data_IF_535225311077
#
_entry.id   IF_535225311077
#
_cell.length_a   1.000
_cell.length_b   1.000
_cell.length_c   1.000
_cell.angle_alpha   90.00
_cell.angle_beta   90.00
_cell.angle_gamma   90.00
#
_symmetry.space_group_name_H-M   'P 1'
#
loop_
_entity.id
_entity.type
_entity.pdbx_description
1 polymer ?
#
# COMPACT_ATOMS: atom_id res chain seq x y z
N UNK A 1 -32.74 61.25 -15.64
CA UNK A 1 -31.91 60.85 -15.18
C UNK A 1 -31.43 59.31 -14.61
N UNK A 2 -30.51 58.03 -15.70
CA UNK A 2 -30.86 57.18 -14.95
C UNK A 2 -29.63 56.31 -14.72
N UNK A 3 -29.46 56.25 -13.72
CA UNK A 3 -27.67 55.66 -13.57
C UNK A 3 -27.81 54.38 -13.57
N UNK A 4 -26.94 53.79 -14.29
CA UNK A 4 -27.07 51.96 -14.28
C UNK A 4 -25.64 51.82 -13.53
N UNK A 5 -25.83 50.94 -12.68
CA UNK A 5 -25.40 50.19 -12.33
C UNK A 5 -24.39 49.54 -12.20
N UNK A 6 -23.21 49.01 -13.10
CA UNK A 6 -22.45 47.94 -13.42
C UNK A 6 -21.96 46.80 -12.88
N UNK A 7 -22.44 46.03 -12.15
CA UNK A 7 -22.32 44.83 -11.41
C UNK A 7 -20.77 44.13 -12.36
N UNK A 8 -19.65 44.51 -11.70
CA UNK A 8 -18.33 43.66 -12.35
C UNK A 8 -18.97 42.28 -11.25
N UNK A 9 -18.87 41.27 -12.12
CA UNK A 9 -18.40 39.75 -11.92
C UNK A 9 -17.38 38.92 -12.10
N UNK A 10 -16.50 39.42 -11.43
CA UNK A 10 -15.26 39.09 -11.35
C UNK A 10 -14.90 37.35 -11.03
N UNK A 11 -14.94 36.57 -12.12
CA UNK A 11 -14.78 34.79 -11.76
C UNK A 11 -13.90 34.40 -10.66
N UNK A 12 -13.86 33.68 -10.31
CA UNK A 12 -13.13 33.16 -9.10
C UNK A 12 -12.39 31.77 -9.87
N UNK A 13 -12.41 31.82 -10.58
CA UNK A 13 -11.82 30.68 -11.53
C UNK A 13 -10.80 30.48 -12.05
N UNK A 14 -9.80 31.43 -12.01
CA UNK A 14 -7.99 31.56 -12.33
C UNK A 14 -6.86 31.32 -11.14
N UNK A 15 -7.49 30.94 -10.14
CA UNK A 15 -6.57 30.42 -9.29
C UNK A 15 -5.99 29.37 -8.82
N UNK A 16 -6.66 28.13 -9.19
CA UNK A 16 -6.22 27.07 -9.18
C UNK A 16 -5.22 26.21 -9.48
N UNK A 17 -4.48 27.08 -11.30
CA UNK A 17 -3.56 26.14 -11.94
C UNK A 17 -2.35 26.72 -12.03
N UNK A 18 -1.75 26.92 -10.83
CA UNK A 18 -0.54 27.68 -11.01
C UNK A 18 0.68 26.71 -9.78
N UNK A 19 0.83 25.65 -9.92
CA UNK A 19 1.92 24.68 -9.68
C UNK A 19 2.05 23.61 -9.85
N UNK A 20 1.34 23.01 -11.07
CA UNK A 20 2.18 21.80 -11.50
C UNK A 20 3.58 22.17 -12.89
N UNK A 21 4.44 22.30 -12.55
CA UNK A 21 5.98 22.15 -13.51
C UNK A 21 5.32 21.63 -14.40
N UNK A 22 5.90 21.93 -15.91
CA UNK A 22 5.36 20.86 -16.98
C UNK A 22 6.26 20.01 -16.84
N UNK A 23 5.74 18.71 -16.68
CA UNK A 23 6.81 17.45 -16.63
C UNK A 23 7.23 17.30 -18.16
N UNK A 24 8.80 16.94 -17.78
CA UNK A 24 9.46 17.08 -18.90
C UNK A 24 8.51 15.21 -19.83
N UNK A 25 8.44 15.00 -20.81
CA UNK A 25 7.75 14.12 -21.66
C UNK A 25 8.75 12.72 -21.50
N UNK A 26 9.67 12.80 -21.36
CA UNK A 26 10.63 11.80 -20.99
C UNK A 26 10.56 11.37 -19.63
N UNK A 27 10.52 12.06 -18.79
CA UNK A 27 10.11 12.04 -17.02
C UNK A 27 8.51 11.04 -17.10
N UNK A 28 7.72 11.59 -18.14
CA UNK A 28 6.42 11.22 -18.11
C UNK A 28 6.38 9.49 -18.57
N UNK A 29 7.48 9.29 -19.64
CA UNK A 29 7.19 8.25 -20.33
C UNK A 29 7.74 7.33 -19.61
N UNK A 30 8.71 7.39 -18.37
CA UNK A 30 9.89 7.05 -18.00
C UNK A 30 8.96 6.40 -16.44
N UNK A 31 8.44 7.60 -15.98
CA UNK A 31 7.49 6.97 -14.74
C UNK A 31 5.92 6.20 -15.07
N UNK A 32 5.52 6.31 -16.49
CA UNK A 32 4.75 5.26 -17.10
C UNK A 32 5.40 3.56 -16.82
N UNK A 33 6.59 3.59 -17.47
CA UNK A 33 7.48 2.18 -17.46
C UNK A 33 7.37 1.85 -16.43
N UNK A 34 8.15 2.34 -15.07
CA UNK A 34 8.44 2.17 -13.88
C UNK A 34 6.90 1.23 -12.98
N UNK A 35 6.01 2.32 -13.58
CA UNK A 35 4.87 2.01 -12.64
C UNK A 35 3.75 0.76 -13.15
N UNK A 36 4.87 0.48 -14.31
CA UNK A 36 4.13 -0.77 -15.39
C UNK A 36 5.04 -1.74 -14.70
N UNK A 37 6.22 -1.62 -14.48
CA UNK A 37 7.42 -2.69 -14.40
C UNK A 37 7.11 -3.22 -12.76
N UNK A 38 7.07 -2.09 -11.63
CA UNK A 38 6.19 -2.04 -10.26
C UNK A 38 5.12 -3.01 -9.98
N UNK A 39 4.61 -2.67 -10.75
CA UNK A 39 2.82 -3.85 -10.79
C UNK A 39 2.80 -4.86 -11.65
N UNK A 40 3.75 -5.37 -12.08
CA UNK A 40 3.79 -6.50 -12.91
C UNK A 40 4.46 -7.18 -11.97
N UNK A 41 5.78 -6.80 -11.54
CA UNK A 41 6.58 -7.37 -10.33
C UNK A 41 5.51 -7.84 -9.20
N UNK A 42 5.09 -7.03 -8.34
CA UNK A 42 4.12 -6.97 -7.26
C UNK A 42 3.29 -8.11 -8.16
N UNK A 43 2.84 -8.31 -8.96
CA UNK A 43 1.78 -9.04 -9.05
C UNK A 43 2.27 -10.39 -9.16
N UNK A 44 3.38 -10.78 -9.41
CA UNK A 44 4.56 -12.39 -9.53
C UNK A 44 4.71 -12.13 -8.37
N UNK A 45 4.81 -11.84 -7.41
CA UNK A 45 5.44 -11.87 -6.00
C UNK A 45 4.19 -12.03 -4.90
N UNK A 46 3.00 -11.42 -5.83
CA UNK A 46 2.01 -11.95 -4.96
C UNK A 46 1.35 -13.31 -5.28
N UNK A 47 1.25 -13.84 -6.46
CA UNK A 47 1.55 -15.31 -6.88
C UNK A 47 1.93 -16.32 -6.31
N UNK A 48 3.66 -16.24 -5.98
CA UNK A 48 4.54 -17.12 -5.87
C UNK A 48 3.89 -17.01 -3.82
N UNK A 49 3.47 -16.57 -3.50
CA UNK A 49 3.16 -16.43 -1.83
C UNK A 49 1.72 -16.33 -1.45
N UNK A 50 0.64 -16.83 -2.37
CA UNK A 50 -0.36 -17.47 -1.96
C UNK A 50 -0.50 -18.35 -0.70
N UNK A 51 0.19 -18.94 0.21
CA UNK A 51 0.34 -19.64 1.50
C UNK A 51 -1.25 -20.11 2.05
N UNK A 52 -2.05 -20.25 1.10
CA UNK A 52 -3.55 -20.40 1.10
C UNK A 52 -4.52 -19.13 1.42
N UNK A 53 -3.82 -17.88 1.63
CA UNK A 53 -4.36 -16.64 1.35
C UNK A 53 -4.94 -15.82 0.16
N UNK A 54 -5.91 -15.27 0.40
CA UNK A 54 -6.49 -14.61 -0.76
C UNK A 54 -5.66 -13.27 -0.86
N UNK A 55 -5.09 -12.29 -1.69
CA UNK A 55 -4.83 -11.11 -1.73
C UNK A 55 -4.59 -9.66 -0.27
N UNK A 56 -6.37 -9.91 -0.11
CA UNK A 56 -6.98 -9.24 0.80
C UNK A 56 -6.62 -9.65 1.84
N UNK A 57 -6.56 -11.03 2.44
CA UNK A 57 -6.49 -11.94 3.47
C UNK A 57 -4.87 -11.00 4.00
N UNK A 58 -3.92 -11.64 3.25
CA UNK A 58 -2.41 -11.40 3.21
C UNK A 58 -2.05 -9.93 3.31
N UNK A 59 -2.70 -9.24 2.87
CA UNK A 59 -2.94 -7.53 2.81
C UNK A 59 -3.14 -6.99 4.31
N UNK A 60 -4.26 -7.21 4.51
CA UNK A 60 -5.03 -7.36 6.12
C UNK A 60 -4.20 -8.06 7.01
N UNK A 61 -3.91 -9.13 6.90
CA UNK A 61 -3.11 -9.85 7.99
C UNK A 61 -1.54 -8.64 8.24
N UNK A 62 -1.11 -8.11 6.92
CA UNK A 62 0.41 -7.53 7.04
C UNK A 62 -0.02 -6.19 7.72
N UNK A 63 -1.12 -5.69 7.78
CA UNK A 63 -1.75 -4.44 8.17
C UNK A 63 -2.27 -4.54 9.89
N UNK A 64 -3.10 -5.70 9.75
CA UNK A 64 -2.78 -6.07 12.01
C UNK A 64 -1.36 -5.82 12.49
N UNK A 65 -0.26 -6.76 11.61
CA UNK A 65 1.12 -6.79 12.15
C UNK A 65 1.77 -5.11 12.45
N UNK A 66 1.43 -4.23 11.06
CA UNK A 66 2.21 -3.42 10.80
C UNK A 66 1.78 -2.13 11.89
N UNK A 67 0.29 -1.98 12.02
CA UNK A 67 -0.50 -0.84 13.20
C UNK A 67 -0.55 -1.38 14.19
N UNK A 68 0.17 -2.50 14.73
CA UNK A 68 0.42 -2.92 16.13
C UNK A 68 -1.03 -3.42 17.12
N UNK A 69 -1.83 -3.90 16.50
CA UNK A 69 -3.40 -4.29 16.91
C UNK A 69 -4.47 -2.98 16.89
N UNK A 70 -4.85 -2.42 15.71
CA UNK A 70 -5.40 -1.68 14.92
C UNK A 70 -6.88 -2.04 15.42
N UNK A 71 -8.39 -1.19 15.22
CA UNK A 71 -9.71 -1.06 15.47
C UNK A 71 -9.71 -1.72 14.09
N UNK A 72 -10.70 -2.53 13.85
CA UNK A 72 -11.48 -3.00 11.95
C UNK A 72 -11.29 -1.68 11.49
N UNK A 73 -12.20 -0.61 12.19
CA UNK A 73 -12.11 0.49 11.40
C UNK A 73 -10.92 1.59 10.88
N UNK A 74 -9.73 1.40 11.60
CA UNK A 74 -8.22 1.73 10.99
C UNK A 74 -7.54 0.82 10.19
N UNK A 75 -7.96 -0.61 10.20
CA UNK A 75 -7.41 -1.93 9.03
C UNK A 75 -8.41 -1.44 7.77
N UNK A 76 -9.69 -0.62 7.89
CA UNK A 76 -10.35 -0.83 6.93
C UNK A 76 -9.78 0.55 5.81
N UNK A 77 -9.81 1.78 6.92
CA UNK A 77 -9.13 3.12 6.73
C UNK A 77 -7.48 3.06 5.49
N UNK A 78 -6.84 2.21 6.23
CA UNK A 78 -5.62 1.75 5.80
C UNK A 78 -5.32 0.86 4.45
N UNK A 79 -6.36 -0.64 4.02
CA UNK A 79 -6.65 -0.87 2.99
C UNK A 79 -7.44 -0.25 1.80
N UNK A 80 -8.25 1.03 2.44
CA UNK A 80 -8.59 1.89 1.46
C UNK A 80 -10.17 0.75 0.73
N UNK A 81 -10.62 0.34 1.88
CA UNK A 81 -11.82 -0.63 1.59
C UNK A 81 -13.06 -0.01 2.69
N UNK A 82 -14.38 -0.67 2.26
CA UNK A 82 -15.60 -0.01 3.29
C UNK A 82 -15.57 -1.62 4.60
N UNK A 83 -15.88 -0.67 5.77
CA UNK A 83 -16.30 -1.89 7.05
C UNK A 83 -16.64 -2.86 6.83
N UNK A 84 -17.31 -3.32 5.91
CA UNK A 84 -18.13 -4.45 6.14
C UNK A 84 -17.63 -5.50 5.46
N UNK A 85 -16.71 -4.67 4.03
CA UNK A 85 -15.82 -5.52 3.32
C UNK A 85 -14.49 -6.45 4.44
N UNK A 86 -14.34 -5.56 5.09
CA UNK A 86 -12.50 -5.84 6.16
C UNK A 86 -13.32 -6.67 7.07
N UNK A 87 -15.01 -6.43 7.71
CA UNK A 87 -15.46 -7.18 8.47
C UNK A 87 -14.79 -8.98 8.18
N UNK A 88 -15.77 -9.35 6.84
CA UNK A 88 -15.47 -10.75 6.00
C UNK A 88 -13.92 -11.14 5.98
N UNK A 89 -13.16 -10.32 5.55
CA UNK A 89 -11.60 -10.56 5.73
C UNK A 89 -11.16 -10.84 6.78
N UNK A 90 -11.79 -10.16 8.05
CA UNK A 90 -11.09 -10.15 9.22
C UNK A 90 -11.70 -11.87 9.70
N UNK A 91 -12.92 -11.70 9.41
CA UNK A 91 -13.69 -12.88 10.08
C UNK A 91 -12.78 -14.56 9.74
N UNK A 92 -12.65 -14.43 8.01
CA UNK A 92 -11.74 -15.12 7.28
C UNK A 92 -10.23 -15.77 8.04
N UNK A 93 -9.87 -14.24 8.75
CA UNK A 93 -8.26 -14.62 9.02
C UNK A 93 -8.68 -15.01 10.59
N UNK A 94 -9.58 -15.31 11.17
CA UNK A 94 -10.25 -15.29 12.64
C UNK A 94 -10.70 -16.84 12.70
N UNK A 95 -11.10 -17.86 11.48
CA UNK A 95 -11.67 -19.05 11.19
C UNK A 95 -10.47 -19.35 10.79
N UNK A 96 -9.40 -18.91 9.95
CA UNK A 96 -8.04 -19.49 9.83
C UNK A 96 -6.74 -19.38 11.34
N UNK A 97 -7.56 -18.90 12.23
CA UNK A 97 -6.54 -18.95 13.63
C UNK A 97 -5.39 -17.79 13.51
N UNK A 98 -5.63 -16.87 12.25
CA UNK A 98 -4.53 -15.94 12.35
C UNK A 98 -4.31 -14.59 12.97
N UNK A 99 -5.24 -14.21 13.57
CA UNK A 99 -6.08 -12.88 14.25
C UNK A 99 -6.50 -12.91 15.03
N UNK A 100 -6.82 -12.53 15.97
CA UNK A 100 -8.02 -12.53 17.07
C UNK A 100 -7.87 -11.16 17.94
N UNK A 101 -9.49 -11.40 18.12
CA UNK A 101 -10.06 -10.25 18.99
C UNK A 101 -9.39 -9.80 20.30
N UNK A 102 -9.28 -8.55 21.01
CA UNK A 102 -8.86 -8.36 22.18
C UNK A 102 -9.81 -7.30 22.42
N UNK A 103 -10.31 -6.95 23.93
CA UNK A 103 -11.46 -5.72 24.33
C UNK A 103 -10.22 -4.94 24.82
N UNK A 104 -10.19 -3.90 23.86
CA UNK A 104 -9.73 -2.64 24.35
C UNK A 104 -9.88 -2.23 26.20
N UNK A 105 -8.18 -2.85 27.20
CA UNK A 105 -8.28 -2.22 28.32
C UNK A 105 -8.73 -0.87 28.93
N UNK A 106 -8.39 0.43 28.01
CA UNK A 106 -9.31 1.51 28.04
C UNK A 106 -10.67 1.88 27.45
N UNK A 107 -11.40 1.02 26.54
CA UNK A 107 -12.67 1.06 26.03
C UNK A 107 -12.80 -0.42 26.02
N UNK A 108 -13.69 -0.58 26.84
CA UNK A 108 -14.32 -2.26 26.51
C UNK A 108 -15.40 -2.53 25.62
N UNK A 109 -15.92 -0.81 24.88
CA UNK A 109 -16.39 -1.24 23.49
C UNK A 109 -15.78 -1.07 22.54
N UNK A 110 -14.13 -0.83 22.59
CA UNK A 110 -13.78 -1.41 21.17
C UNK A 110 -12.91 -2.42 21.39
N UNK A 111 -12.91 -2.70 19.96
CA UNK A 111 -12.12 -4.41 19.72
C UNK A 111 -10.86 -4.34 18.94
N UNK A 112 -9.69 -4.58 19.56
CA UNK A 112 -8.51 -4.60 18.94
C UNK A 112 -8.15 -5.42 18.30
N UNK A 113 -7.83 -5.94 17.21
CA UNK A 113 -7.10 -7.14 16.37
C UNK A 113 -5.31 -7.20 16.57
N UNK A 114 -5.68 -8.30 16.78
CA UNK A 114 -4.22 -8.88 17.55
C UNK A 114 -3.90 -10.04 16.40
N UNK A 115 -2.26 -9.80 15.90
CA UNK A 115 -1.68 -10.73 14.84
C UNK A 115 -1.76 -12.01 16.09
N UNK A 116 -2.09 -13.83 15.52
CA UNK A 116 -1.62 -14.32 16.53
C UNK A 116 0.31 -14.92 16.40
N UNK A 117 0.55 -15.99 17.05
CA UNK A 117 1.89 -16.37 16.74
C UNK A 117 1.96 -17.21 15.12
N UNK A 118 0.71 -18.26 14.99
CA UNK A 118 0.41 -18.76 14.03
C UNK A 118 0.28 -17.84 12.61
N UNK A 119 -0.74 -16.52 12.86
CA UNK A 119 -0.68 -15.62 11.64
C UNK A 119 0.96 -15.21 11.33
N UNK A 120 1.80 -14.74 12.38
CA UNK A 120 3.07 -13.90 12.56
C UNK A 120 4.20 -15.08 11.70
N UNK A 121 3.62 -16.34 12.12
CA UNK A 121 4.38 -17.27 10.92
C UNK A 121 4.04 -17.54 9.61
N UNK A 122 2.95 -17.60 9.63
CA UNK A 122 2.48 -17.20 8.26
C UNK A 122 3.19 -15.90 7.53
N UNK A 123 3.16 -14.45 7.87
CA UNK A 123 3.63 -13.72 7.65
C UNK A 123 5.12 -14.15 7.12
N UNK A 124 6.09 -14.88 7.77
CA UNK A 124 7.58 -14.64 7.73
C UNK A 124 7.72 -15.96 6.63
N UNK A 125 6.85 -16.79 6.59
CA UNK A 125 6.97 -17.77 5.51
C UNK A 125 6.46 -16.86 4.17
N UNK A 126 5.67 -16.07 4.17
CA UNK A 126 5.12 -15.34 2.76
C UNK A 126 6.45 -14.61 2.53
N UNK A 127 6.83 -13.77 3.40
CA UNK A 127 7.71 -13.03 3.12
C UNK A 127 9.46 -13.81 2.53
N UNK A 128 9.74 -15.03 3.50
CA UNK A 128 10.81 -15.91 2.70
C UNK A 128 10.13 -16.41 1.18
N UNK A 129 9.34 -16.82 0.80
CA UNK A 129 8.51 -17.13 -0.71
C UNK A 129 8.89 -15.99 -1.49
N UNK A 130 8.59 -14.85 -1.19
CA UNK A 130 8.93 -13.64 -2.32
C UNK A 130 10.58 -13.23 -2.03
N UNK A 131 10.90 -13.51 -1.02
CA UNK A 131 12.43 -13.14 -1.35
C UNK A 131 13.09 -14.11 -1.48
N UNK A 132 13.07 -15.37 -1.47
CA UNK A 132 13.67 -16.31 -2.73
C UNK A 132 13.39 -16.15 -4.25
N UNK A 133 11.98 -16.40 -4.20
CA UNK A 133 11.57 -15.28 -5.68
C UNK A 133 12.31 -14.82 -6.52
N UNK A 134 12.48 -13.68 -5.49
CA UNK A 134 13.84 -12.74 -5.94
C UNK A 134 14.78 -12.78 -6.30
N UNK A 135 15.37 -13.11 -5.10
CA UNK A 135 17.04 -13.77 -5.21
C UNK A 135 17.17 -14.70 -6.46
N UNK A 136 16.08 -15.86 -6.63
CA UNK A 136 16.82 -16.45 -7.59
C UNK A 136 16.96 -16.09 -8.98
N UNK A 137 16.16 -15.00 -9.28
CA UNK A 137 16.07 -13.82 -10.10
C UNK A 137 17.47 -12.72 -10.62
N UNK A 138 17.50 -12.59 -9.46
CA UNK A 138 18.88 -11.28 -8.82
C UNK A 138 19.95 -12.06 -9.72
N UNK A 139 20.09 -13.35 -9.15
CA UNK A 139 21.52 -14.33 -9.27
C UNK A 139 21.21 -14.82 -10.42
N UNK A 140 20.11 -14.67 -11.54
CA UNK A 140 20.60 -15.26 -12.96
C UNK A 140 20.74 -13.85 -13.83
N UNK A 141 20.83 -12.80 -13.11
CA UNK A 141 21.48 -11.53 -13.85
C UNK A 141 23.16 -11.39 -13.89
N UNK A 142 23.56 -10.85 -15.25
CA UNK A 142 24.92 -10.58 -14.76
C UNK A 142 25.42 -9.90 -13.86
N UNK A 143 27.14 -9.48 -13.97
CA UNK A 143 27.50 -8.65 -12.61
C UNK A 143 26.64 -7.32 -12.68
N UNK A 144 26.86 -6.45 -13.90
CA UNK A 144 26.54 -5.23 -14.52
C UNK A 144 24.92 -4.78 -13.76
N UNK A 145 23.72 -5.97 -14.32
CA UNK A 145 22.93 -5.74 -14.38
C UNK A 145 22.25 -5.87 -12.30
N UNK A 146 23.11 -6.72 -11.63
CA UNK A 146 23.24 -6.80 -10.56
C UNK A 146 23.71 -5.24 -10.02
N UNK A 147 24.44 -4.54 -10.01
CA UNK A 147 24.89 -3.91 -9.60
C UNK A 147 23.80 -2.10 -9.83
N UNK A 148 23.26 -2.65 -11.10
CA UNK A 148 22.00 -1.73 -11.71
C UNK A 148 21.03 -1.95 -10.87
N UNK A 149 20.31 -3.00 -10.69
CA UNK A 149 19.27 -3.34 -9.77
C UNK A 149 19.70 -2.99 -7.88
N UNK A 150 20.71 -3.05 -7.57
CA UNK A 150 20.92 -2.99 -6.43
C UNK A 150 20.74 -0.89 -6.53
N UNK A 151 21.15 -0.21 -7.17
CA UNK A 151 21.41 1.34 -7.18
C UNK A 151 19.73 1.45 -7.41
N UNK A 152 18.96 0.71 -8.17
CA UNK A 152 17.41 1.23 -8.83
C UNK A 152 16.88 0.72 -7.10
N UNK A 153 16.88 -0.31 -6.13
CA UNK A 153 16.48 -0.10 -5.03
C UNK A 153 16.66 0.88 -3.86
N UNK A 154 17.74 1.48 -3.95
CA UNK A 154 17.87 2.80 -3.28
C UNK A 154 17.31 3.95 -3.93
N UNK A 155 17.04 4.04 -4.88
CA UNK A 155 16.28 4.86 -5.95
C UNK A 155 14.71 5.23 -5.48
N UNK A 156 14.38 3.52 -5.54
CA UNK A 156 12.71 3.81 -5.26
C UNK A 156 12.67 3.60 -3.70
N UNK A 157 13.33 3.01 -2.79
CA UNK A 157 13.67 3.67 -1.39
C UNK A 157 13.48 5.14 -1.38
N UNK A 158 14.37 5.84 -1.66
CA UNK A 158 14.13 7.29 -1.75
C UNK A 158 13.06 7.81 -2.65
N UNK A 159 12.41 7.43 -3.39
CA UNK A 159 11.10 7.53 -3.90
C UNK A 159 9.77 7.80 -2.83
N UNK A 160 10.24 6.67 -2.39
CA UNK A 160 8.71 6.24 -1.18
C UNK A 160 9.33 7.71 0.19
N UNK A 161 10.05 7.37 0.21
CA UNK A 161 10.29 8.25 1.39
C UNK A 161 10.38 10.18 1.48
N UNK A 162 10.24 10.20 -0.01
CA UNK A 162 9.94 11.75 -0.60
C UNK A 162 8.95 12.29 -0.01
N UNK A 163 7.34 11.54 0.41
CA UNK A 163 6.27 11.73 0.56
C UNK A 163 5.66 11.81 2.01
N UNK A 164 7.12 11.87 3.03
CA UNK A 164 6.97 11.91 4.52
C UNK A 164 7.65 12.96 4.71
N UNK A 165 8.10 13.74 4.29
CA UNK A 165 8.99 15.08 4.52
C UNK A 165 7.65 16.42 4.32
#
# INVERSE_FOLDING_TARGET
>A
MTSTLETDNADPEGAAAAGAGEIDPAEAELAVRLRVAVTRLHRRLRQQAAGGLTPSQASALVGVEHLGSPTLGALAARESVQPPTMTKVVGALEELGYVTRVTDPSDRRVARLTITPAGSRTLREIRSLKTAFLADRVHRLEPGDRAAVSHLTDLLEHLVDMDES
#
